data_IF_229366428406
#
_entry.id   IF_229366428406
#
_cell.length_a   1.000
_cell.length_b   1.000
_cell.length_c   1.000
_cell.angle_alpha   90.00
_cell.angle_beta   90.00
_cell.angle_gamma   90.00
#
_symmetry.space_group_name_H-M   'P 1'
#
loop_
_entity.id
_entity.type
_entity.pdbx_description
1 polymer ?
#
# COMPACT_ATOMS: atom_id res chain seq x y z
N UNK A 1 15.69 -15.29 -35.17
CA UNK A 1 16.88 -15.44 -34.21
C UNK A 1 15.89 -15.05 -32.86
N UNK A 2 15.49 -16.12 -31.91
CA UNK A 2 15.12 -16.46 -30.70
C UNK A 2 15.34 -15.44 -29.85
N UNK A 3 14.64 -13.90 -29.39
CA UNK A 3 15.09 -13.09 -28.47
C UNK A 3 14.86 -13.88 -27.31
N UNK A 4 15.82 -14.20 -26.61
CA UNK A 4 15.58 -14.51 -25.30
C UNK A 4 15.52 -13.22 -24.63
N UNK A 5 14.03 -12.92 -24.04
CA UNK A 5 13.33 -12.49 -22.85
C UNK A 5 14.00 -12.80 -21.60
N UNK A 6 14.67 -12.27 -21.10
CA UNK A 6 15.83 -12.50 -20.25
C UNK A 6 14.62 -11.21 -19.33
N UNK A 7 13.94 -12.35 -18.19
CA UNK A 7 13.21 -12.10 -17.15
C UNK A 7 14.11 -11.41 -16.28
N UNK A 8 14.37 -10.37 -15.98
CA UNK A 8 14.70 -9.76 -15.39
C UNK A 8 14.44 -9.43 -13.97
N UNK A 9 13.53 -10.04 -13.51
CA UNK A 9 12.52 -10.18 -11.83
C UNK A 9 12.28 -11.46 -11.91
N UNK A 10 13.15 -12.64 -11.68
CA UNK A 10 12.69 -13.87 -11.59
C UNK A 10 12.34 -13.98 -10.10
N UNK A 11 11.05 -13.84 -9.84
CA UNK A 11 10.39 -14.17 -8.35
C UNK A 11 11.25 -12.96 -7.37
N UNK A 12 10.38 -12.07 -7.75
CA UNK A 12 10.41 -10.57 -6.65
C UNK A 12 10.02 -11.02 -5.45
N UNK A 13 10.67 -10.43 -4.46
CA UNK A 13 10.15 -10.41 -3.13
C UNK A 13 10.20 -9.60 -2.38
N UNK A 14 9.20 -9.41 -1.51
CA UNK A 14 8.81 -8.13 -1.13
C UNK A 14 8.75 -8.01 0.66
N UNK A 15 9.55 -7.44 1.59
CA UNK A 15 8.82 -7.53 3.04
C UNK A 15 8.50 -5.96 3.42
N UNK A 16 7.99 -5.99 4.62
CA UNK A 16 7.76 -4.84 5.17
C UNK A 16 8.56 -4.45 6.38
N UNK A 17 8.87 -3.49 6.28
CA UNK A 17 9.50 -2.57 7.90
C UNK A 17 8.81 -2.03 8.63
N UNK A 18 8.71 -2.35 10.20
CA UNK A 18 7.84 -2.25 10.90
C UNK A 18 8.91 -1.13 12.14
N UNK A 19 8.87 -0.32 12.35
CA UNK A 19 9.93 -0.07 13.57
C UNK A 19 11.62 -0.32 13.55
N UNK A 20 11.50 0.05 12.40
CA UNK A 20 13.22 -0.61 11.82
C UNK A 20 13.37 -1.94 11.75
N UNK A 21 12.64 -2.83 12.30
CA UNK A 21 12.63 -4.16 12.31
C UNK A 21 12.16 -4.77 10.97
N UNK A 22 12.80 -5.76 9.93
CA UNK A 22 12.53 -6.23 8.65
C UNK A 22 11.60 -7.11 9.43
N UNK A 23 10.45 -7.37 8.67
CA UNK A 23 9.08 -8.30 8.56
C UNK A 23 9.24 -9.62 7.58
N UNK A 24 8.96 -10.64 7.56
CA UNK A 24 9.35 -12.06 6.69
C UNK A 24 8.41 -11.24 5.43
N UNK A 25 9.48 -12.17 4.42
CA UNK A 25 9.65 -11.00 3.09
C UNK A 25 8.70 -12.20 2.47
N UNK A 26 7.99 -11.55 1.40
CA UNK A 26 7.23 -12.81 0.66
C UNK A 26 7.09 -12.60 -0.72
N UNK A 27 6.91 -13.72 -1.32
CA UNK A 27 6.92 -13.22 -3.05
C UNK A 27 6.01 -12.98 -3.70
N UNK A 28 6.00 -12.11 -4.56
CA UNK A 28 4.94 -10.95 -5.26
C UNK A 28 4.69 -11.65 -6.43
N UNK A 29 3.12 -11.89 -6.48
CA UNK A 29 2.85 -12.95 -7.13
C UNK A 29 2.12 -12.10 -8.93
N UNK A 30 2.19 -10.25 -8.60
CA UNK A 30 2.07 -9.69 -9.65
C UNK A 30 2.29 -8.37 -9.67
N UNK A 31 2.37 -7.86 -11.19
CA UNK A 31 2.73 -6.39 -10.98
C UNK A 31 2.67 -5.70 -12.43
N UNK A 32 2.48 -4.72 -12.85
CA UNK A 32 2.01 -3.75 -13.54
C UNK A 32 2.97 -3.73 -15.07
N UNK A 33 2.79 -4.23 -16.14
CA UNK A 33 3.70 -3.90 -17.09
C UNK A 33 4.22 -2.66 -17.16
N UNK A 34 5.27 -2.12 -17.29
CA UNK A 34 6.11 -1.11 -17.26
C UNK A 34 5.62 -0.33 -19.00
N UNK A 35 5.58 0.49 -19.15
CA UNK A 35 4.74 1.26 -19.96
C UNK A 35 3.70 1.21 -20.96
N UNK A 36 2.48 0.63 -19.92
CA UNK A 36 1.10 0.61 -20.35
C UNK A 36 0.59 1.76 -19.92
N UNK A 37 -0.12 2.45 -20.66
CA UNK A 37 -0.72 3.68 -20.73
C UNK A 37 -1.74 3.51 -19.23
N UNK A 38 -1.92 2.39 -19.33
CA UNK A 38 -3.36 1.85 -17.97
C UNK A 38 -2.41 1.82 -16.90
N UNK A 39 -2.15 1.55 -16.32
CA UNK A 39 -1.25 1.02 -15.57
C UNK A 39 -1.39 2.20 -14.05
N UNK A 40 -0.96 3.41 -14.46
CA UNK A 40 -1.51 4.72 -13.81
C UNK A 40 -2.34 4.51 -13.01
N UNK A 41 -3.36 4.51 -13.72
CA UNK A 41 -4.62 4.88 -14.02
C UNK A 41 -5.47 4.29 -12.30
N UNK A 42 -4.78 2.38 -12.93
CA UNK A 42 -5.48 1.65 -12.70
C UNK A 42 -4.63 1.53 -10.96
N UNK A 43 -3.45 1.73 -11.24
CA UNK A 43 -3.00 2.12 -9.56
C UNK A 43 -3.43 3.12 -8.61
N UNK A 44 -3.49 4.49 -9.49
CA UNK A 44 -4.39 5.53 -8.80
C UNK A 44 -5.39 5.08 -7.93
N UNK A 45 -6.35 4.37 -8.97
CA UNK A 45 -7.64 3.69 -8.27
C UNK A 45 -7.68 3.04 -6.99
N UNK A 46 -6.68 2.15 -7.18
CA UNK A 46 -6.64 1.19 -6.30
C UNK A 46 -6.17 1.64 -4.63
N UNK A 47 -5.57 2.74 -4.52
CA UNK A 47 -5.02 3.79 -4.02
C UNK A 47 -6.00 4.52 -3.34
N UNK A 48 -6.83 5.23 -4.10
CA UNK A 48 -7.46 5.67 -3.89
C UNK A 48 -9.24 4.95 -2.95
N UNK A 49 -8.97 3.89 -3.53
CA UNK A 49 -10.22 2.31 -2.64
C UNK A 49 -9.84 2.18 -1.13
N UNK A 50 -8.31 2.28 -1.33
CA UNK A 50 -7.66 1.66 -0.23
C UNK A 50 -7.90 3.60 0.75
N UNK A 51 -6.76 4.74 0.73
CA UNK A 51 -7.16 5.15 1.43
C UNK A 51 -8.51 6.18 1.82
N UNK A 52 -9.60 5.48 0.82
CA UNK A 52 -11.09 5.90 1.37
C UNK A 52 -11.32 4.75 2.29
N UNK A 53 -11.16 3.69 2.35
CA UNK A 53 -11.24 2.59 3.49
C UNK A 53 -10.67 3.35 4.87
N UNK A 54 -9.19 3.17 4.81
CA UNK A 54 -8.59 4.21 6.03
C UNK A 54 -9.27 5.34 6.33
N UNK A 55 -9.44 6.41 5.51
CA UNK A 55 -10.19 7.82 5.84
C UNK A 55 -11.48 7.12 6.79
N UNK A 56 -12.35 6.33 6.40
CA UNK A 56 -13.51 5.56 6.94
C UNK A 56 -13.48 4.94 8.10
N UNK A 57 -12.44 4.42 8.54
CA UNK A 57 -12.34 3.51 10.08
C UNK A 57 -11.82 4.20 10.87
N UNK A 58 -12.93 4.02 11.94
CA UNK A 58 -13.12 5.13 13.53
C UNK A 58 -11.75 4.80 14.09
N UNK A 59 -11.42 3.77 13.95
CA UNK A 59 -10.58 2.85 15.04
C UNK A 59 -9.00 3.52 14.44
N UNK A 60 -8.83 4.11 13.38
CA UNK A 60 -7.68 4.66 12.50
C UNK A 60 -7.70 6.06 13.16
N UNK A 61 -7.24 6.34 13.82
CA UNK A 61 -6.98 8.11 14.42
C UNK A 61 -6.31 8.48 13.75
N UNK A 62 -6.53 9.61 13.05
CA UNK A 62 -5.50 10.43 12.64
C UNK A 62 -4.94 12.04 13.21
N UNK A 63 -4.51 12.67 12.69
CA UNK A 63 -4.20 14.04 13.56
C UNK A 63 -5.17 15.51 12.99
N UNK A 64 -5.07 15.92 14.54
CA UNK A 64 -6.26 17.13 14.28
C UNK A 64 -5.25 17.79 13.95
N UNK A 65 -5.73 18.57 12.79
CA UNK A 65 -5.67 19.98 12.06
C UNK A 65 -7.02 20.61 12.46
N UNK A 66 -6.94 21.97 13.19
CA UNK A 66 -7.69 23.02 13.64
C UNK A 66 -8.87 21.59 13.81
N UNK A 67 -10.33 21.75 13.04
CA UNK A 67 -11.78 21.16 13.33
C UNK A 67 -11.91 19.87 12.49
N UNK A 68 -10.55 19.86 11.53
CA UNK A 68 -10.68 18.65 10.52
C UNK A 68 -9.59 17.61 10.96
N UNK A 69 -9.87 15.98 10.80
CA UNK A 69 -9.29 15.03 10.90
C UNK A 69 -8.02 14.56 9.79
N UNK A 70 -7.10 14.58 10.18
CA UNK A 70 -6.33 14.41 9.32
C UNK A 70 -5.60 12.71 9.11
N UNK A 71 -6.14 11.68 8.23
CA UNK A 71 -5.05 10.04 8.58
C UNK A 71 -4.18 10.11 7.53
N UNK A 72 -4.15 10.69 6.33
CA UNK A 72 -3.36 10.27 5.44
C UNK A 72 -3.50 11.36 4.07
N UNK A 73 -2.29 11.00 3.52
CA UNK A 73 -2.10 12.04 2.20
C UNK A 73 -1.51 11.36 0.98
N UNK A 74 -1.67 11.35 -0.18
CA UNK A 74 -1.43 10.55 -1.75
C UNK A 74 -0.69 11.49 -2.08
N UNK A 75 0.34 11.23 -2.42
CA UNK A 75 1.12 11.53 -3.60
C UNK A 75 2.12 10.35 -4.36
N UNK A 76 1.48 10.74 -6.20
CA UNK A 76 2.21 9.88 -6.85
C UNK A 76 1.30 8.54 -6.60
N UNK A 77 2.94 7.75 -6.16
CA UNK A 77 2.82 6.12 -5.56
C UNK A 77 2.80 6.04 -4.08
N UNK A 78 2.99 7.11 -3.46
CA UNK A 78 3.48 7.11 -2.14
C UNK A 78 2.08 7.06 -1.16
N UNK A 79 1.98 6.99 -0.53
CA UNK A 79 0.81 6.81 1.01
C UNK A 79 1.76 7.24 2.43
N UNK A 80 1.31 7.90 2.80
CA UNK A 80 1.85 8.48 3.90
C UNK A 80 0.35 8.84 5.02
N UNK A 81 0.62 7.91 6.06
CA UNK A 81 -0.37 8.08 7.34
C UNK A 81 0.03 8.63 8.46
N UNK A 82 -0.95 9.86 8.71
CA UNK A 82 -0.60 10.45 10.22
C UNK A 82 -1.71 9.45 11.00
N UNK A 83 -1.18 9.11 12.06
CA UNK A 83 -1.25 8.09 13.03
C UNK A 83 -1.27 8.79 14.30
N UNK A 84 -2.47 9.58 15.59
CA UNK A 84 -2.10 9.94 17.02
C UNK A 84 -1.85 8.56 17.46
N UNK A 85 -2.41 7.89 18.04
CA UNK A 85 -1.52 6.65 18.67
C UNK A 85 -1.43 5.65 17.81
N UNK A 86 -0.47 5.25 16.95
CA UNK A 86 0.32 3.98 16.41
C UNK A 86 0.06 2.64 17.24
N UNK A 87 0.00 2.35 18.58
CA UNK A 87 0.30 0.99 19.02
C UNK A 87 -1.60 0.76 18.48
N UNK A 88 -2.62 1.55 18.62
CA UNK A 88 -3.96 0.97 18.98
C UNK A 88 -4.38 1.08 17.62
N UNK A 89 -3.94 2.06 16.61
CA UNK A 89 -4.39 1.49 14.94
C UNK A 89 -3.54 0.32 14.34
N UNK A 90 -2.55 0.27 14.65
CA UNK A 90 -1.32 -0.40 13.67
C UNK A 90 -2.53 -1.45 13.37
N UNK A 91 -2.74 -2.38 14.41
CA UNK A 91 -3.54 -3.49 14.25
C UNK A 91 -4.52 -3.55 13.34
N UNK A 92 -5.18 -2.51 13.16
CA UNK A 92 -6.38 -2.66 12.31
C UNK A 92 -6.16 -1.77 11.12
N UNK A 93 -4.81 -1.35 10.86
CA UNK A 93 -4.30 -0.67 9.32
C UNK A 93 -3.97 -2.14 8.82
N UNK A 94 -3.25 -2.79 9.18
CA UNK A 94 -2.41 -4.22 9.22
C UNK A 94 -3.78 -5.45 8.57
N UNK A 95 -5.17 -5.44 9.58
CA UNK A 95 -6.21 -5.98 8.75
C UNK A 95 -6.77 -5.53 7.85
N UNK A 96 -6.71 -4.30 7.60
CA UNK A 96 -7.41 -3.87 6.25
C UNK A 96 -6.28 -4.12 5.16
N UNK A 97 -4.90 -3.17 5.31
CA UNK A 97 -3.89 -3.72 4.38
C UNK A 97 -3.96 -5.10 3.93
N UNK A 98 -3.78 -5.73 4.96
CA UNK A 98 -3.93 -7.76 4.39
C UNK A 98 -5.50 -7.65 3.53
N UNK A 99 -6.46 -7.20 4.15
CA UNK A 99 -7.87 -7.78 3.69
C UNK A 99 -7.51 -6.91 1.78
N UNK A 100 -6.80 -5.94 1.44
CA UNK A 100 -6.19 -5.16 -0.13
C UNK A 100 -5.29 -6.05 -0.55
N UNK A 101 -4.46 -6.61 0.00
CA UNK A 101 -3.64 -7.17 -0.41
C UNK A 101 -3.86 -8.57 -0.92
N UNK A 102 -5.36 -9.02 -0.43
CA UNK A 102 -5.78 -10.68 -0.69
C UNK A 102 -6.39 -10.37 -2.19
N UNK A 103 -6.90 -9.40 -2.62
CA UNK A 103 -7.61 -8.97 -3.99
C UNK A 103 -6.56 -8.78 -4.65
N UNK A 104 -5.34 -8.33 -4.39
CA UNK A 104 -4.17 -8.22 -5.35
C UNK A 104 -3.71 -9.33 -6.03
N UNK A 105 -3.94 -11.11 -5.30
CA UNK A 105 -3.94 -11.85 -5.57
C UNK A 105 -4.21 -12.95 -6.36
#
# INVERSE_FOLDING_TARGET
VKSRKVSIYDKPTTNIILYGEKLKAFPLKSGTRQGCPLSPLLFNIVLEVLATAIGQTKEIKGTQIGREEVKLSLYADDMILYIENPKDSTQKLLELTNKFSKAAA
#
